data_IF_422429203350
#
_entry.id   IF_422429203350
#
_cell.length_a   1.000
_cell.length_b   1.000
_cell.length_c   1.000
_cell.angle_alpha   90.00
_cell.angle_beta   90.00
_cell.angle_gamma   90.00
#
_symmetry.space_group_name_H-M   'P 1'
#
loop_
_entity.id
_entity.type
_entity.pdbx_description
1 polymer ?
#
# COMPACT_ATOMS: atom_id res chain seq x y z
N UNK A 1 4.29 2.49 42.97
CA UNK A 1 3.28 2.83 42.15
C UNK A 1 4.18 3.07 40.92
N UNK A 2 3.96 2.34 40.01
CA UNK A 2 4.42 1.80 38.87
C UNK A 2 3.28 3.12 37.36
N UNK A 3 4.59 4.15 36.85
CA UNK A 3 4.43 4.52 35.37
C UNK A 3 4.03 3.81 33.89
N UNK A 4 3.17 3.66 33.46
CA UNK A 4 3.04 3.05 32.69
C UNK A 4 3.23 3.65 31.07
N UNK A 5 3.91 4.01 30.14
CA UNK A 5 3.91 4.77 29.39
C UNK A 5 3.42 4.51 28.03
N UNK A 6 2.79 5.09 27.27
CA UNK A 6 2.34 4.44 25.40
C UNK A 6 3.18 4.98 24.83
N UNK A 7 3.19 4.42 23.64
CA UNK A 7 3.79 4.96 22.74
C UNK A 7 4.00 3.85 21.33
N UNK A 8 3.13 2.82 21.44
CA UNK A 8 3.21 2.12 19.96
C UNK A 8 1.73 2.80 19.78
N UNK A 9 1.60 3.48 19.53
CA UNK A 9 0.23 4.27 18.97
C UNK A 9 -0.02 5.93 19.78
N UNK A 10 -0.86 5.85 20.01
CA UNK A 10 -0.80 7.64 20.82
C UNK A 10 -0.38 7.72 21.93
N UNK A 11 0.50 8.66 22.33
CA UNK A 11 1.25 8.78 23.37
C UNK A 11 0.39 9.27 24.79
N UNK A 12 0.97 8.46 25.66
CA UNK A 12 0.18 8.85 27.36
C UNK A 12 1.25 7.96 28.07
N UNK A 13 0.85 9.06 29.43
CA UNK A 13 1.73 8.57 30.74
C UNK A 13 0.22 8.08 31.67
N UNK A 14 0.30 6.40 31.92
CA UNK A 14 -0.82 6.52 32.63
C UNK A 14 -0.10 6.15 34.23
N UNK A 15 -0.59 6.15 35.55
CA UNK A 15 -0.86 5.63 36.59
C UNK A 15 -1.83 5.37 37.16
N UNK A 16 -1.88 4.15 37.32
CA UNK A 16 -3.68 2.99 38.18
C UNK A 16 -4.60 3.33 37.04
N UNK A 17 -4.14 3.05 35.68
CA UNK A 17 -5.10 3.35 34.86
C UNK A 17 -5.41 4.78 33.99
N UNK A 18 -4.88 5.46 35.23
CA UNK A 18 -5.59 7.45 34.67
C UNK A 18 -4.34 7.63 33.82
N UNK A 19 -5.21 8.24 32.96
CA UNK A 19 -3.95 9.22 31.76
C UNK A 19 -3.63 10.65 32.66
N UNK A 20 -2.49 10.80 32.56
CA UNK A 20 -1.16 11.89 33.36
C UNK A 20 -1.61 12.77 32.62
N UNK A 21 -2.07 12.77 31.41
CA UNK A 21 -2.11 14.13 29.92
C UNK A 21 -3.15 14.74 30.56
N UNK A 22 -3.03 16.36 31.06
CA UNK A 22 -3.78 17.18 30.87
C UNK A 22 -3.26 17.98 29.78
N UNK A 23 -4.49 17.99 28.91
CA UNK A 23 -4.41 18.91 27.51
C UNK A 23 -4.13 20.31 28.15
N UNK A 24 -3.30 20.83 27.78
CA UNK A 24 -2.71 22.21 27.58
C UNK A 24 -1.68 22.40 26.40
N UNK A 25 -2.18 23.59 25.66
CA UNK A 25 -1.19 23.86 24.28
C UNK A 25 0.62 24.22 24.91
N UNK A 26 0.77 24.73 26.49
CA UNK A 26 1.87 24.73 26.87
C UNK A 26 2.52 23.40 27.36
N UNK A 27 2.31 22.61 27.36
CA UNK A 27 2.71 21.12 27.55
C UNK A 27 3.31 19.92 26.39
N UNK A 28 2.81 20.77 25.28
CA UNK A 28 2.86 20.33 24.16
C UNK A 28 4.39 20.00 24.20
N UNK A 29 5.16 21.19 23.60
CA UNK A 29 7.07 21.69 23.84
C UNK A 29 7.35 20.17 24.77
N UNK A 30 7.21 20.18 25.87
CA UNK A 30 7.83 19.40 26.81
C UNK A 30 7.09 18.01 27.06
N UNK A 31 6.00 17.62 26.42
CA UNK A 31 5.86 16.25 26.21
C UNK A 31 6.83 15.63 24.60
N UNK A 32 6.76 16.12 23.55
CA UNK A 32 7.58 16.47 22.43
C UNK A 32 9.14 15.94 22.99
N UNK A 33 9.79 16.45 23.78
CA UNK A 33 11.14 16.38 24.75
C UNK A 33 11.10 15.30 25.32
N UNK A 34 10.03 15.07 25.82
CA UNK A 34 10.12 13.64 27.00
C UNK A 34 9.96 12.63 25.89
N UNK A 35 9.12 12.49 24.62
CA UNK A 35 8.88 11.86 23.71
C UNK A 35 10.69 11.29 23.22
N UNK A 36 11.34 12.29 22.96
CA UNK A 36 12.51 12.87 22.33
C UNK A 36 13.23 11.71 23.05
N UNK A 37 13.23 12.02 24.05
CA UNK A 37 14.37 11.31 25.53
C UNK A 37 13.95 9.90 25.57
N UNK A 38 12.71 9.12 25.64
CA UNK A 38 12.20 8.11 25.79
C UNK A 38 12.74 7.75 24.51
N UNK A 39 12.64 7.58 23.21
CA UNK A 39 13.15 7.01 22.00
C UNK A 39 14.06 6.67 22.37
N UNK A 40 15.42 8.08 22.25
CA UNK A 40 16.62 7.89 22.46
C UNK A 40 17.01 7.21 24.07
N UNK A 41 16.46 6.75 25.12
CA UNK A 41 17.01 6.58 26.02
C UNK A 41 18.21 5.90 26.11
N UNK A 42 18.83 5.87 27.22
CA UNK A 42 20.12 4.89 27.42
C UNK A 42 21.16 5.40 26.47
N UNK A 43 20.72 6.52 25.93
CA UNK A 43 21.83 7.32 24.59
C UNK A 43 22.50 8.55 25.10
N UNK A 44 23.59 9.00 24.73
CA UNK A 44 24.50 9.93 24.80
C UNK A 44 24.24 11.16 23.51
N UNK A 45 23.47 11.57 24.02
CA UNK A 45 22.25 13.38 23.22
C UNK A 45 22.99 14.36 23.32
N UNK A 46 23.68 14.70 21.78
CA UNK A 46 24.61 16.55 21.69
C UNK A 46 23.46 16.95 22.04
N UNK A 47 23.70 18.41 22.85
CA UNK A 47 22.49 19.07 23.39
C UNK A 47 22.19 20.21 21.27
N UNK A 48 23.14 19.82 20.57
CA UNK A 48 23.06 20.47 19.55
C UNK A 48 21.86 19.74 18.63
N UNK A 49 22.17 18.41 18.36
CA UNK A 49 21.14 17.12 17.91
C UNK A 49 20.01 17.13 18.40
N UNK A 50 19.55 17.32 19.79
CA UNK A 50 18.48 17.81 20.50
C UNK A 50 17.10 18.73 19.94
N UNK A 51 18.21 19.83 19.79
CA UNK A 51 17.99 21.29 19.42
C UNK A 51 17.92 21.28 17.79
N UNK A 52 18.12 20.70 16.85
CA UNK A 52 18.07 20.37 15.39
C UNK A 52 16.97 19.77 15.50
N UNK A 53 16.63 18.33 16.21
CA UNK A 53 15.40 17.39 15.50
C UNK A 53 13.87 17.96 16.34
N UNK A 54 13.94 18.68 17.55
CA UNK A 54 12.66 19.34 17.95
C UNK A 54 12.28 20.81 17.57
N UNK A 55 13.44 21.67 17.38
CA UNK A 55 12.94 23.05 16.77
C UNK A 55 13.91 23.83 15.87
N UNK A 56 14.25 22.69 14.97
CA UNK A 56 14.50 23.39 13.74
C UNK A 56 14.22 24.77 12.93
N UNK A 57 12.72 25.07 13.11
CA UNK A 57 12.05 25.69 12.37
C UNK A 57 12.28 27.61 13.73
N UNK A 58 12.92 27.13 14.77
CA UNK A 58 12.81 28.47 15.39
C UNK A 58 14.11 29.50 15.82
N UNK A 59 14.08 30.46 15.10
CA UNK A 59 15.13 31.32 15.61
C UNK A 59 15.25 32.23 16.75
N UNK A 60 15.59 31.01 17.60
CA UNK A 60 16.18 31.68 18.92
C UNK A 60 17.63 32.23 19.31
N UNK A 61 17.94 33.34 20.04
CA UNK A 61 19.07 33.47 20.28
C UNK A 61 20.11 33.64 21.28
N UNK A 62 20.01 32.25 21.66
CA UNK A 62 20.40 31.20 22.72
C UNK A 62 19.88 29.71 22.82
N UNK A 63 19.73 28.82 21.50
CA UNK A 63 18.97 27.76 21.61
C UNK A 63 19.14 26.88 22.41
N UNK A 64 20.59 26.68 23.27
CA UNK A 64 21.26 25.98 24.17
C UNK A 64 20.56 26.46 25.77
N UNK A 65 20.35 27.39 26.20
CA UNK A 65 19.90 27.90 27.20
C UNK A 65 17.79 27.78 27.37
N UNK A 66 17.85 27.78 26.29
CA UNK A 66 16.51 27.49 25.77
C UNK A 66 16.13 25.84 26.46
N UNK A 67 17.17 25.26 25.75
CA UNK A 67 16.76 23.84 26.34
C UNK A 67 16.85 23.64 27.28
N UNK A 68 18.07 24.15 28.00
CA UNK A 68 18.45 24.18 29.64
C UNK A 68 16.70 24.25 30.52
N UNK A 69 16.14 25.24 29.81
CA UNK A 69 15.06 25.84 30.05
C UNK A 69 14.36 24.27 30.72
N UNK A 70 13.93 24.10 28.95
CA UNK A 70 12.75 22.97 29.25
C UNK A 70 13.01 21.93 29.57
N UNK A 71 14.12 21.62 29.60
CA UNK A 71 14.89 20.19 30.62
C UNK A 71 14.30 20.77 31.74
N UNK A 72 15.03 21.51 32.58
CA UNK A 72 14.37 22.08 33.89
C UNK A 72 12.62 22.27 33.74
N UNK A 73 11.52 22.52 33.22
CA UNK A 73 10.38 22.45 33.21
C UNK A 73 10.22 21.02 32.79
N UNK A 74 10.88 20.27 32.75
CA UNK A 74 9.95 19.16 32.13
C UNK A 74 10.70 18.03 33.50
N UNK A 75 11.72 17.86 34.04
CA UNK A 75 12.20 17.45 35.42
C UNK A 75 11.35 18.39 36.19
N UNK A 76 10.39 19.26 36.25
CA UNK A 76 9.46 19.63 36.82
C UNK A 76 7.70 19.26 37.24
N UNK A 77 7.85 19.13 35.72
CA UNK A 77 6.51 18.53 35.47
C UNK A 77 6.71 17.00 35.20
N UNK A 78 7.41 16.14 35.87
CA UNK A 78 7.86 14.65 36.11
C UNK A 78 7.72 14.84 37.05
N UNK A 79 8.19 15.39 38.10
CA UNK A 79 7.36 15.55 39.50
C UNK A 79 6.29 16.03 40.07
N UNK A 80 5.38 15.99 39.37
CA UNK A 80 4.21 16.73 39.25
C UNK A 80 3.68 15.16 39.72
N UNK A 81 4.27 14.30 38.81
CA UNK A 81 3.00 13.30 38.77
C UNK A 81 3.97 11.82 39.50
N UNK A 82 4.71 12.41 39.99
CA UNK A 82 5.45 11.30 41.61
C UNK A 82 4.62 11.85 43.08
N UNK A 83 4.59 10.53 43.83
CA UNK A 83 4.29 10.69 44.75
C UNK A 83 5.22 11.93 45.49
N UNK A 84 4.61 12.49 46.84
CA UNK A 84 5.38 13.56 47.25
C UNK A 84 6.85 13.30 47.83
N UNK A 85 6.85 11.98 48.30
CA UNK A 85 8.21 11.04 48.95
C UNK A 85 9.14 10.48 47.82
N UNK A 86 8.47 10.22 46.93
CA UNK A 86 9.42 9.81 45.64
C UNK A 86 10.80 9.70 45.32
N UNK A 87 11.24 8.46 45.61
CA UNK A 87 12.79 8.58 45.03
C UNK A 87 12.56 8.66 43.21
N UNK A 88 12.97 10.23 43.03
CA UNK A 88 12.49 10.45 41.29
C UNK A 88 13.84 9.45 40.60
N UNK A 89 14.85 8.99 41.20
CA UNK A 89 16.01 8.23 40.61
C UNK A 89 15.21 6.57 40.28
N UNK A 90 14.21 6.69 40.63
CA UNK A 90 13.26 5.05 40.44
C UNK A 90 12.36 5.44 39.00
N UNK A 91 12.03 6.54 38.85
CA UNK A 91 11.38 6.89 37.44
C UNK A 91 12.28 7.31 36.54
N UNK A 92 12.39 8.74 36.73
CA UNK A 92 13.23 9.20 35.28
C UNK A 92 14.50 10.01 35.99
N UNK A 93 15.43 9.60 35.30
CA UNK A 93 16.88 10.20 35.40
C UNK A 93 17.20 11.08 34.13
N UNK A 94 17.43 12.48 34.51
CA UNK A 94 17.79 12.74 33.14
C UNK A 94 19.43 13.79 33.51
N UNK A 95 20.58 13.39 32.48
CA UNK A 95 22.22 13.44 33.36
C UNK A 95 22.67 13.93 32.50
N UNK A 96 22.86 15.07 33.11
CA UNK A 96 24.06 16.05 32.12
C UNK A 96 25.59 15.93 32.16
N UNK A 97 26.36 14.86 31.18
CA UNK A 97 27.99 14.82 31.92
C UNK A 97 28.76 14.43 30.42
N UNK A 98 29.82 15.29 30.43
CA UNK A 98 31.01 15.10 29.56
C UNK A 98 30.40 16.15 28.06
N UNK A 99 28.99 16.83 28.06
CA UNK A 99 28.74 17.71 27.29
C UNK A 99 27.36 16.74 26.61
N UNK A 100 26.95 15.86 26.84
CA UNK A 100 25.64 14.84 26.82
C UNK A 100 24.66 14.91 27.52
N UNK A 101 23.76 14.79 27.11
CA UNK A 101 21.98 14.56 27.63
C UNK A 101 22.37 13.05 27.72
N UNK A 102 21.74 12.06 29.10
CA UNK A 102 21.44 10.74 29.05
C UNK A 102 20.20 11.08 29.92
N UNK A 103 19.24 10.57 29.26
CA UNK A 103 17.92 10.02 29.38
C UNK A 103 17.99 8.57 30.46
N UNK A 104 17.34 8.12 31.46
CA UNK A 104 17.24 6.52 31.67
C UNK A 104 15.73 6.44 32.31
N UNK A 105 14.99 5.53 32.29
CA UNK A 105 14.24 5.23 33.29
C UNK A 105 14.54 4.24 33.81
N UNK A 106 13.80 4.18 35.58
CA UNK A 106 13.93 3.48 36.26
C UNK A 106 12.87 2.42 36.91
N UNK A 107 13.36 1.53 37.82
CA UNK A 107 12.62 0.29 38.03
C UNK A 107 11.00 0.43 37.92
N UNK A 108 10.34 1.23 38.27
CA UNK A 108 8.89 1.97 38.48
C UNK A 108 8.43 2.60 37.23
N UNK A 109 9.05 2.33 36.06
CA UNK A 109 8.54 2.84 34.53
C UNK A 109 8.66 1.81 33.52
N UNK A 110 7.40 1.77 33.31
CA UNK A 110 7.28 0.46 32.26
C UNK A 110 7.24 1.26 30.90
N UNK A 111 7.90 0.86 29.82
CA UNK A 111 7.59 1.28 28.45
C UNK A 111 6.69 0.26 27.44
N UNK A 112 6.10 0.63 26.93
CA UNK A 112 4.90 -0.37 26.10
C UNK A 112 6.06 -0.75 25.32
N UNK A 113 6.66 -0.29 24.25
CA UNK A 113 7.67 -0.85 23.50
C UNK A 113 8.82 -1.67 23.61
N UNK A 114 9.32 -1.49 24.99
CA UNK A 114 10.33 -2.48 26.07
C UNK A 114 9.00 -3.63 26.00
N UNK A 115 8.46 -3.39 26.67
CA UNK A 115 7.43 -4.60 26.87
C UNK A 115 7.16 -5.78 25.68
N UNK A 116 6.52 -4.74 24.91
CA UNK A 116 6.38 -5.66 23.35
C UNK A 116 7.84 -6.32 22.89
N UNK A 117 8.70 -5.75 22.78
CA UNK A 117 10.11 -6.33 22.13
C UNK A 117 10.63 -7.49 23.23
N UNK A 118 10.09 -7.37 24.50
CA UNK A 118 10.63 -8.32 25.45
C UNK A 118 9.59 -9.94 25.43
N UNK A 119 8.17 -9.49 24.90
CA UNK A 119 6.92 -10.30 25.02
C UNK A 119 7.68 -11.29 23.27
N UNK A 120 8.02 -10.73 22.59
CA UNK A 120 8.36 -11.16 21.45
C UNK A 120 9.63 -11.75 21.19
N UNK A 121 10.20 -11.63 21.87
CA UNK A 121 11.72 -12.26 22.40
C UNK A 121 11.59 -13.53 23.11
N UNK A 122 10.74 -13.49 24.43
CA UNK A 122 9.75 -14.76 25.41
C UNK A 122 9.29 -15.58 24.75
N UNK A 123 8.63 -15.23 23.44
CA UNK A 123 7.72 -16.01 22.96
C UNK A 123 8.30 -16.60 21.47
N UNK A 124 9.92 -16.39 21.24
CA UNK A 124 10.34 -16.93 20.12
C UNK A 124 11.28 -17.97 21.10
N UNK A 125 11.66 -17.83 22.14
CA UNK A 125 12.23 -18.94 22.91
C UNK A 125 11.60 -19.58 23.02
N UNK A 126 10.14 -19.56 23.48
CA UNK A 126 9.13 -20.72 23.86
C UNK A 126 8.84 -21.64 22.06
N UNK A 127 8.13 -20.75 21.21
CA UNK A 127 8.39 -21.62 20.07
C UNK A 127 8.65 -22.84 20.00
N UNK A 128 10.16 -23.85 20.72
CA UNK A 128 10.09 -25.14 20.80
C UNK A 128 9.98 -25.84 21.54
N UNK A 129 9.63 -24.96 22.50
CA UNK A 129 9.19 -25.73 24.08
C UNK A 129 8.12 -25.81 24.48
N UNK A 130 7.20 -25.05 24.25
CA UNK A 130 5.51 -24.68 24.73
C UNK A 130 4.73 -23.22 23.62
N UNK A 131 4.45 -24.29 22.55
CA UNK A 131 4.08 -23.41 21.35
C UNK A 131 2.71 -22.95 22.24
N UNK A 132 1.97 -23.00 22.88
CA UNK A 132 0.53 -22.43 23.52
C UNK A 132 1.18 -21.54 23.90
N UNK A 133 2.15 -21.14 24.80
CA UNK A 133 2.59 -20.49 25.84
C UNK A 133 3.14 -19.05 24.73
N UNK A 134 4.13 -19.47 23.47
CA UNK A 134 4.63 -18.45 23.01
C UNK A 134 3.53 -18.04 22.03
N UNK A 135 2.38 -18.78 21.77
CA UNK A 135 0.70 -17.50 21.35
C UNK A 135 0.53 -17.32 21.91
N UNK A 136 0.46 -17.25 23.09
CA UNK A 136 -0.35 -16.53 24.74
C UNK A 136 0.97 -14.97 24.29
N UNK A 137 1.97 -14.99 24.48
CA UNK A 137 3.16 -14.12 24.44
C UNK A 137 3.28 -12.97 23.43
N UNK A 138 2.51 -13.98 22.10
CA UNK A 138 3.04 -13.33 20.94
C UNK A 138 1.40 -12.33 20.76
N UNK A 139 0.13 -13.06 21.62
CA UNK A 139 -0.84 -12.06 21.83
C UNK A 139 -1.09 -10.88 22.48
N UNK A 140 -0.18 -11.20 23.56
CA UNK A 140 -0.03 -10.06 24.46
C UNK A 140 0.86 -8.66 23.91
N UNK A 141 1.44 -9.42 23.33
CA UNK A 141 2.80 -8.10 22.44
C UNK A 141 1.91 -7.37 20.78
N UNK A 142 0.87 -8.26 20.63
CA UNK A 142 0.13 -8.08 19.33
C UNK A 142 -0.75 -6.74 20.08
N UNK A 143 -1.53 -7.25 21.43
CA UNK A 143 -2.34 -6.54 21.75
C UNK A 143 -1.91 -5.04 22.02
N UNK A 144 -0.29 -4.57 22.35
CA UNK A 144 0.58 -3.38 22.95
C UNK A 144 0.69 -2.69 21.69
N UNK A 145 0.94 -3.36 20.42
CA UNK A 145 0.77 -2.12 19.12
C UNK A 145 -0.33 -1.94 18.98
N UNK A 146 -0.80 -0.64 18.93
CA UNK A 146 -2.24 0.40 18.82
C UNK A 146 -2.03 1.23 17.71
N UNK A 147 -1.03 1.24 16.90
CA UNK A 147 -0.53 2.07 15.87
C UNK A 147 0.72 2.65 15.77
N UNK A 148 0.97 3.23 14.81
CA UNK A 148 2.51 4.11 14.49
C UNK A 148 3.09 4.66 15.77
N UNK A 149 4.24 4.28 15.84
CA UNK A 149 5.32 4.84 17.15
C UNK A 149 5.05 6.34 17.34
N UNK A 150 4.04 7.01 18.31
CA UNK A 150 3.64 8.11 18.29
C UNK A 150 2.93 8.95 17.50
N UNK A 151 1.97 7.97 17.12
CA UNK A 151 1.24 8.74 15.96
C UNK A 151 0.69 9.68 15.77
N UNK A 152 0.26 10.43 16.88
CA UNK A 152 -0.19 11.81 16.63
C UNK A 152 1.20 13.45 15.94
N UNK A 153 2.22 12.76 16.14
CA UNK A 153 3.47 13.60 15.69
C UNK A 153 3.62 12.77 13.87
N UNK A 154 2.85 13.72 13.44
CA UNK A 154 3.20 13.21 11.84
C UNK A 154 4.12 14.05 11.08
N UNK A 155 4.60 14.85 11.70
CA UNK A 155 5.64 15.84 10.54
C UNK A 155 7.19 15.40 11.42
N UNK A 156 7.23 14.38 12.72
CA UNK A 156 8.72 14.22 13.09
C UNK A 156 9.68 13.96 11.91
N UNK A 157 10.24 14.10 11.63
CA UNK A 157 11.58 13.27 10.51
C UNK A 157 12.29 12.17 11.38
N UNK A 158 12.26 12.14 12.75
CA UNK A 158 13.34 11.56 13.34
C UNK A 158 12.34 10.38 14.13
N UNK A 159 11.23 10.59 13.61
CA UNK A 159 10.24 9.24 13.72
C UNK A 159 10.13 8.22 12.89
N UNK A 160 10.46 8.81 11.67
CA UNK A 160 10.65 7.81 10.45
C UNK A 160 10.92 6.34 10.58
N UNK A 161 12.34 6.07 11.27
CA UNK A 161 13.37 5.10 11.21
C UNK A 161 12.86 3.87 12.20
N UNK A 162 11.90 4.97 13.90
CA UNK A 162 11.51 4.39 14.86
C UNK A 162 10.45 3.32 14.33
N UNK A 163 9.19 4.32 13.54
CA UNK A 163 8.14 3.86 13.47
C UNK A 163 8.21 2.44 11.97
N UNK A 164 9.16 2.46 11.23
CA UNK A 164 9.45 1.52 10.25
C UNK A 164 9.93 0.57 11.03
N UNK A 165 10.61 0.57 12.06
CA UNK A 165 11.51 -0.31 13.31
C UNK A 165 10.40 -1.41 13.74
N UNK A 166 9.28 -0.38 14.16
CA UNK A 166 8.25 -1.30 15.03
C UNK A 166 6.90 -1.62 14.61
N UNK A 167 6.65 -1.05 13.25
CA UNK A 167 5.87 -1.52 12.05
C UNK A 167 6.45 -3.11 11.70
N UNK A 168 7.68 -3.13 11.52
CA UNK A 168 8.38 -4.59 10.62
C UNK A 168 8.19 -5.32 11.98
N UNK A 169 8.69 -5.10 13.05
CA UNK A 169 8.31 -5.91 13.81
C UNK A 169 6.75 -6.39 14.27
N UNK A 170 6.15 -5.38 14.31
CA UNK A 170 4.59 -5.74 14.63
C UNK A 170 4.35 -6.67 13.40
N UNK A 171 4.19 -6.46 11.77
CA UNK A 171 3.94 -7.55 11.05
C UNK A 171 4.71 -8.68 10.83
N UNK A 172 6.18 -8.76 11.05
CA UNK A 172 6.31 -9.86 11.59
C UNK A 172 6.11 -10.61 12.26
N UNK A 173 5.57 -10.45 13.81
CA UNK A 173 4.86 -11.03 14.97
C UNK A 173 3.43 -11.20 14.25
N UNK A 174 2.74 -10.43 14.04
CA UNK A 174 1.44 -10.95 13.34
C UNK A 174 1.40 -12.61 12.49
N UNK A 175 2.68 -12.51 11.54
CA UNK A 175 2.50 -13.33 10.19
C UNK A 175 2.96 -14.52 11.36
N UNK A 176 4.20 -14.44 12.10
CA UNK A 176 4.57 -15.21 13.15
C UNK A 176 3.21 -15.96 13.55
N UNK A 177 2.26 -15.41 14.88
CA UNK A 177 0.77 -15.88 15.27
C UNK A 177 -0.08 -16.50 14.14
N UNK A 178 0.30 -15.64 12.75
CA UNK A 178 -0.80 -16.98 11.84
C UNK A 178 -0.31 -17.84 11.04
N UNK A 179 0.91 -18.24 11.50
CA UNK A 179 1.55 -19.34 11.17
C UNK A 179 1.03 -20.92 11.87
N UNK A 180 1.55 -19.94 13.51
CA UNK A 180 1.33 -20.92 14.52
C UNK A 180 -0.12 -20.99 14.94
N UNK A 181 -1.56 -20.35 14.44
CA UNK A 181 -2.98 -20.44 14.57
C UNK A 181 -3.11 -21.35 13.09
N UNK A 182 -2.50 -21.33 11.91
CA UNK A 182 -2.83 -22.33 10.98
C UNK A 182 -2.52 -23.55 11.21
N UNK A 183 -1.14 -24.07 12.12
CA UNK A 183 -0.53 -25.07 12.27
C UNK A 183 -1.59 -26.27 13.32
N UNK A 184 -2.51 -25.44 14.09
CA UNK A 184 -3.62 -25.16 14.90
C UNK A 184 -5.17 -25.32 14.23
N UNK A 185 -4.98 -25.47 13.46
CA UNK A 185 -6.75 -24.79 12.00
C UNK A 185 -7.21 -23.85 12.30
N UNK A 186 -6.67 -23.25 13.73
CA UNK A 186 -7.52 -21.96 14.39
C UNK A 186 -7.46 -20.94 12.78
N UNK A 187 -8.50 -21.18 12.36
CA UNK A 187 -8.52 -19.79 11.36
C UNK A 187 -9.82 -19.01 11.59
N UNK A 188 -10.55 -18.95 12.63
CA UNK A 188 -11.11 -17.56 13.06
C UNK A 188 -10.41 -16.89 13.87
N UNK A 189 -9.45 -17.59 14.33
CA UNK A 189 -8.69 -16.43 15.13
C UNK A 189 -7.71 -15.59 14.30
N UNK A 190 -7.32 -15.95 13.08
CA UNK A 190 -6.85 -15.59 11.96
C UNK A 190 -6.98 -14.61 11.95
N UNK A 191 -8.54 -14.47 11.17
CA UNK A 191 -9.74 -13.68 10.72
C UNK A 191 -9.63 -11.91 11.69
N UNK A 192 -9.71 -13.19 12.90
CA UNK A 192 -9.99 -11.72 14.32
C UNK A 192 -8.44 -10.90 14.62
N UNK A 193 -7.17 -11.69 14.23
CA UNK A 193 -6.45 -11.15 14.13
C UNK A 193 -5.92 -9.66 12.66
N UNK A 194 -6.32 -10.42 11.88
CA UNK A 194 -6.16 -10.04 10.43
C UNK A 194 -7.19 -8.44 10.66
N UNK A 195 -8.64 -8.57 11.11
CA UNK A 195 -9.31 -7.60 10.99
C UNK A 195 -8.66 -6.33 11.97
N UNK A 196 -8.00 -7.30 13.43
CA UNK A 196 -7.61 -5.34 14.02
C UNK A 196 -6.48 -5.15 13.15
N UNK A 197 -5.71 -5.92 12.62
CA UNK A 197 -4.60 -5.52 11.99
C UNK A 197 -4.74 -4.63 11.04
N UNK A 198 -5.55 -4.70 9.75
CA UNK A 198 -6.01 -3.91 9.07
C UNK A 198 -6.29 -2.63 9.27
N UNK A 199 -7.32 -2.25 10.67
CA UNK A 199 -7.62 -0.97 11.25
C UNK A 199 -6.04 -0.06 11.24
N UNK A 200 -5.17 -0.89 11.93
CA UNK A 200 -3.85 0.02 11.98
C UNK A 200 -2.91 0.12 10.54
N UNK A 201 -2.66 -0.90 9.82
CA UNK A 201 -1.86 -0.91 9.04
C UNK A 201 -2.89 -1.51 7.43
N UNK A 202 -3.53 -0.45 6.99
CA UNK A 202 -4.96 -0.94 5.91
C UNK A 202 -4.48 -1.18 4.46
N UNK A 203 -2.56 -0.82 4.23
CA UNK A 203 -1.95 -0.97 3.01
C UNK A 203 -1.28 -2.01 3.21
N UNK A 204 -1.45 -2.85 3.69
CA UNK A 204 -0.28 -3.71 4.31
C UNK A 204 -0.93 -5.04 3.49
N UNK A 205 -0.71 -5.42 2.09
CA UNK A 205 -0.85 -6.44 1.58
C UNK A 205 -0.94 -7.71 2.41
N UNK A 206 0.17 -8.47 2.73
CA UNK A 206 0.15 -9.80 3.45
C UNK A 206 -0.75 -10.04 4.32
N UNK A 207 -1.68 -8.68 4.92
CA UNK A 207 -2.58 -9.26 6.15
C UNK A 207 -3.85 -9.17 5.79
N UNK A 208 -3.68 -8.98 4.36
CA UNK A 208 -5.42 -9.25 3.73
C UNK A 208 -5.45 -10.47 2.82
N UNK A 209 -3.91 -10.75 2.34
CA UNK A 209 -3.76 -12.09 1.68
C UNK A 209 -4.03 -13.45 2.90
N UNK A 210 -3.59 -12.95 3.95
CA UNK A 210 -3.84 -13.85 5.51
C UNK A 210 -5.27 -14.16 5.52
N UNK A 211 -6.09 -12.78 5.78
CA UNK A 211 -7.14 -12.88 6.28
C UNK A 211 -7.85 -13.37 5.01
N UNK A 212 -7.92 -13.99 3.35
CA UNK A 212 -8.36 -14.42 2.40
C UNK A 212 -8.30 -15.48 2.54
N UNK A 213 -6.97 -16.02 2.81
CA UNK A 213 -6.14 -17.64 2.97
C UNK A 213 -7.19 -18.17 4.04
N UNK A 214 -7.50 -17.30 5.01
CA UNK A 214 -8.57 -18.07 6.65
C UNK A 214 -9.79 -18.62 5.96
N UNK A 215 -10.19 -17.13 5.31
CA UNK A 215 -11.60 -17.24 4.82
C UNK A 215 -11.99 -18.40 3.76
N UNK A 216 -11.07 -18.81 3.17
CA UNK A 216 -10.89 -19.67 2.32
C UNK A 216 -10.90 -21.24 2.70
N UNK A 217 -10.27 -21.23 3.94
CA UNK A 217 -10.22 -22.64 4.65
C UNK A 217 -11.14 -22.63 5.39
N UNK A 218 -12.21 -21.87 5.77
CA UNK A 218 -13.74 -22.11 6.39
C UNK A 218 -14.37 -22.34 5.58
N UNK A 219 -14.77 -22.25 3.92
CA UNK A 219 -14.94 -22.19 3.04
C UNK A 219 -15.70 -20.85 2.62
N UNK A 220 -15.54 -19.77 3.18
CA UNK A 220 -16.42 -18.49 3.14
C UNK A 220 -15.63 -17.94 1.63
N UNK A 221 -16.06 -18.54 0.37
CA UNK A 221 -15.21 -17.76 -0.59
C UNK A 221 -15.96 -16.43 -1.08
N UNK A 222 -17.17 -16.32 -0.70
CA UNK A 222 -17.66 -15.02 -1.20
C UNK A 222 -17.00 -13.93 -0.30
N UNK A 223 -16.95 -14.14 0.81
CA UNK A 223 -16.04 -13.52 1.21
C UNK A 223 -14.68 -12.60 0.90
N UNK A 224 -13.74 -13.92 1.00
CA UNK A 224 -12.62 -13.84 0.05
C UNK A 224 -12.63 -12.61 -1.15
N UNK A 225 -13.73 -13.43 -1.80
CA UNK A 225 -13.84 -12.65 -3.28
C UNK A 225 -14.13 -10.84 -2.70
N UNK A 226 -15.16 -10.83 -2.59
CA UNK A 226 -15.77 -9.36 -2.08
C UNK A 226 -14.32 -8.76 -1.06
N UNK A 227 -13.27 -9.29 -0.43
CA UNK A 227 -12.41 -9.22 0.34
C UNK A 227 -11.33 -8.32 -0.66
N UNK A 228 -11.14 -9.60 -1.88
CA UNK A 228 -9.96 -9.09 -2.92
C UNK A 228 -10.27 -8.14 -3.29
N UNK A 229 -11.49 -7.67 -3.85
CA UNK A 229 -12.36 -6.69 -4.87
C UNK A 229 -12.41 -5.67 -3.96
N UNK A 230 -12.70 -5.52 -2.57
CA UNK A 230 -12.23 -4.09 -1.85
C UNK A 230 -10.61 -3.74 -1.54
N UNK A 231 -9.94 -5.04 -1.80
CA UNK A 231 -8.06 -4.21 -1.73
C UNK A 231 -7.79 -3.96 -2.71
N UNK A 232 -8.08 -4.42 -3.74
CA UNK A 232 -7.76 -4.50 -5.30
C UNK A 232 -8.25 -2.55 -5.48
N UNK A 233 -9.57 -2.04 -4.94
CA UNK A 233 -10.22 -1.08 -5.58
C UNK A 233 -9.17 0.11 -4.13
N UNK A 234 -9.26 -0.70 -2.88
CA UNK A 234 -8.38 0.35 -2.18
C UNK A 234 -6.68 0.85 -2.98
N UNK A 235 -6.16 -0.24 -2.84
CA UNK A 235 -4.46 -0.07 -3.59
C UNK A 235 -4.52 0.86 -4.90
N UNK A 236 -5.44 0.38 -5.89
CA UNK A 236 -5.57 1.29 -7.22
C UNK A 236 -5.85 2.63 -7.45
N UNK A 237 -6.96 2.79 -6.24
CA UNK A 237 -7.02 4.46 -5.59
C UNK A 237 -6.45 5.46 -5.03
N UNK A 238 -5.93 4.59 -3.96
CA UNK A 238 -4.73 5.54 -2.68
C UNK A 238 -3.36 5.45 -3.54
N UNK A 239 -2.84 4.35 -4.26
CA UNK A 239 -1.56 4.28 -4.38
C UNK A 239 -1.57 3.91 -6.09
N UNK A 240 -2.63 3.98 -7.10
CA UNK A 240 -2.36 4.24 -7.84
C UNK A 240 -1.51 2.73 -8.44
N UNK A 241 -1.03 1.55 -8.09
CA UNK A 241 -0.53 0.25 -8.05
C UNK A 241 -1.61 -0.77 -9.00
N UNK A 242 -1.02 -1.62 -9.90
CA UNK A 242 -1.90 -2.55 -10.09
C UNK A 242 -1.73 -3.78 -9.73
N UNK A 243 -2.53 -4.86 -9.50
CA UNK A 243 -2.58 -6.08 -8.96
C UNK A 243 -1.05 -6.66 -8.22
N UNK A 244 -0.19 -6.56 -6.84
CA UNK A 244 0.73 -7.43 -7.27
C UNK A 244 0.53 -8.89 -7.61
N UNK A 245 2.07 -9.63 -7.41
CA UNK A 245 1.99 -10.69 -7.40
C UNK A 245 1.04 -11.79 -6.77
N UNK A 246 1.01 -11.39 -5.21
CA UNK A 246 0.43 -11.56 -4.08
C UNK A 246 -1.19 -11.76 -4.50
N UNK A 247 -1.56 -10.69 -4.79
CA UNK A 247 -2.78 -10.60 -4.87
C UNK A 247 -3.29 -11.18 -5.88
N UNK A 248 -2.50 -11.09 -7.09
CA UNK A 248 -3.11 -12.29 -7.79
C UNK A 248 -2.97 -13.67 -7.70
N UNK A 249 -1.88 -14.36 -7.09
CA UNK A 249 -1.75 -15.53 -6.74
C UNK A 249 -3.03 -15.91 -5.86
N UNK A 250 -3.96 -15.18 -4.81
CA UNK A 250 -4.78 -15.22 -4.16
C UNK A 250 -6.22 -15.38 -5.03
N UNK A 251 -6.15 -14.00 -5.67
CA UNK A 251 -7.15 -14.13 -6.36
C UNK A 251 -7.01 -15.78 -7.40
N UNK A 252 -5.92 -16.63 -8.50
CA UNK A 252 -6.56 -18.05 -8.71
C UNK A 252 -6.64 -18.76 -7.49
N UNK A 253 -6.27 -18.58 -6.22
CA UNK A 253 -6.90 -19.49 -5.37
C UNK A 253 -8.18 -19.57 -5.26
N UNK A 254 -8.58 -18.16 -4.98
CA UNK A 254 -10.43 -18.16 -4.88
C UNK A 254 -10.60 -18.33 -6.15
N UNK A 255 -10.32 -18.32 -7.68
CA UNK A 255 -11.01 -19.07 -8.04
C UNK A 255 -11.12 -20.29 -8.39
N UNK A 256 -10.06 -21.16 -8.37
CA UNK A 256 -10.17 -22.79 -8.25
C UNK A 256 -11.41 -23.36 -6.97
N UNK A 257 -11.21 -22.54 -5.70
CA UNK A 257 -12.16 -22.98 -5.23
C UNK A 257 -13.87 -22.87 -5.77
N UNK A 258 -14.12 -21.47 -6.37
CA UNK A 258 -15.24 -22.01 -7.04
C UNK A 258 -15.36 -22.58 -7.96
N UNK A 259 -14.61 -23.42 -8.98
CA UNK A 259 -14.31 -24.43 -9.91
C UNK A 259 -14.10 -25.67 -9.48
N UNK A 260 -14.13 -25.94 -7.87
CA UNK A 260 -14.09 -27.29 -7.33
C UNK A 260 -15.56 -27.25 -6.66
N UNK A 261 -16.27 -26.36 -6.35
CA UNK A 261 -17.39 -26.17 -5.71
C UNK A 261 -18.68 -26.53 -6.54
N UNK A 262 -18.49 -26.73 -7.74
CA UNK A 262 -19.68 -27.31 -8.98
C UNK A 262 -20.26 -26.02 -10.03
N UNK A 263 -19.97 -24.78 -9.41
CA UNK A 263 -20.67 -23.99 -10.76
C UNK A 263 -20.57 -24.77 -11.91
N UNK A 264 -21.81 -25.78 -12.35
CA UNK A 264 -22.01 -26.91 -13.66
C UNK A 264 -23.07 -26.28 -14.62
N UNK A 265 -23.19 -24.47 -14.01
CA UNK A 265 -24.35 -23.94 -15.15
C UNK A 265 -23.44 -23.23 -16.30
N UNK A 266 -23.48 -23.58 -17.70
CA UNK A 266 -23.07 -22.78 -18.58
C UNK A 266 -23.49 -21.29 -18.53
N UNK A 267 -24.88 -21.51 -17.69
CA UNK A 267 -25.58 -20.28 -17.62
C UNK A 267 -24.82 -19.40 -16.27
N UNK A 268 -24.63 -19.74 -15.62
CA UNK A 268 -23.72 -19.06 -14.22
C UNK A 268 -22.15 -18.19 -15.08
N UNK A 269 -21.31 -19.65 -15.69
CA UNK A 269 -20.16 -19.14 -16.27
C UNK A 269 -20.33 -18.22 -17.64
N UNK A 270 -21.44 -18.03 -18.30
CA UNK A 270 -21.50 -16.67 -18.98
C UNK A 270 -22.23 -15.88 -18.48
N UNK A 271 -22.78 -15.28 -17.27
CA UNK A 271 -23.13 -14.51 -16.76
C UNK A 271 -21.46 -13.75 -15.80
N UNK A 272 -20.76 -14.95 -15.70
CA UNK A 272 -19.49 -14.00 -14.98
C UNK A 272 -18.35 -13.82 -16.57
N UNK A 273 -18.68 -13.95 -17.32
CA UNK A 273 -17.74 -14.30 -18.60
C UNK A 273 -18.19 -12.91 -19.13
N UNK A 274 -19.48 -12.55 -18.92
CA UNK A 274 -20.24 -11.16 -20.30
C UNK A 274 -19.65 -9.97 -19.16
N UNK A 275 -18.84 -9.12 -19.55
CA UNK A 275 -18.84 -8.00 -19.06
C UNK A 275 -19.70 -6.58 -19.61
N UNK A 276 -19.68 -5.83 -18.93
CA UNK A 276 -21.51 -4.98 -18.88
C UNK A 276 -21.71 -4.51 -20.20
N UNK A 277 -22.14 -3.80 -21.08
CA UNK A 277 -22.55 -3.30 -22.51
C UNK A 277 -21.47 -2.11 -22.99
N UNK A 278 -20.74 -3.28 -23.65
CA UNK A 278 -19.18 -2.63 -23.99
C UNK A 278 -19.88 -1.20 -24.89
N UNK A 279 -19.67 -0.12 -25.13
CA UNK A 279 -19.49 0.74 -25.76
C UNK A 279 -18.50 1.16 -26.37
N UNK A 280 -18.44 1.03 -27.78
CA UNK A 280 -17.08 1.42 -28.86
C UNK A 280 -16.20 -0.20 -28.98
N UNK A 281 -15.04 0.24 -29.20
CA UNK A 281 -14.07 -0.79 -28.94
C UNK A 281 -13.43 -1.14 -28.32
N UNK A 282 -12.45 -2.53 -28.01
CA UNK A 282 -12.10 -2.59 -26.65
C UNK A 282 -10.83 -2.10 -26.63
N UNK A 283 -10.30 -1.16 -25.61
CA UNK A 283 -9.03 -1.20 -25.08
C UNK A 283 -8.67 -2.09 -24.09
N UNK A 284 -7.22 -2.29 -24.87
CA UNK A 284 -6.86 -3.50 -23.71
C UNK A 284 -4.96 -3.52 -23.22
N UNK A 285 -4.56 -3.69 -22.63
CA UNK A 285 -2.74 -4.04 -22.64
C UNK A 285 -2.27 -4.75 -23.56
N UNK A 286 -0.87 -4.95 -23.72
CA UNK A 286 -0.27 -5.26 -24.79
C UNK A 286 -0.19 -7.30 -24.96
N UNK A 287 -0.30 -7.06 -23.33
CA UNK A 287 -0.21 -9.11 -23.34
C UNK A 287 -1.74 -9.33 -23.78
N UNK A 288 -2.72 -8.79 -23.25
CA UNK A 288 -3.99 -8.99 -23.40
C UNK A 288 -4.06 -9.03 -25.25
N UNK A 289 -3.94 -7.73 -25.98
CA UNK A 289 -3.72 -7.61 -27.32
C UNK A 289 -3.05 -8.61 -27.91
N UNK A 290 -1.75 -9.42 -27.06
CA UNK A 290 -0.97 -10.77 -28.21
C UNK A 290 -1.69 -11.69 -28.15
N UNK A 291 -2.44 -11.77 -26.99
CA UNK A 291 -3.81 -12.95 -26.85
C UNK A 291 -4.82 -12.84 -28.12
N UNK A 292 -5.61 -11.88 -27.84
CA UNK A 292 -6.70 -11.77 -29.24
C UNK A 292 -5.91 -12.19 -30.19
N UNK A 293 -4.73 -11.34 -30.70
CA UNK A 293 -3.87 -11.85 -32.10
C UNK A 293 -3.80 -12.84 -32.00
N UNK A 294 -3.46 -13.77 -31.45
CA UNK A 294 -3.60 -14.88 -31.78
C UNK A 294 -4.26 -15.67 -31.65
N UNK A 295 -5.33 -15.36 -31.08
CA UNK A 295 -6.87 -16.33 -31.19
C UNK A 295 -7.22 -15.72 -32.67
N UNK A 296 -7.27 -14.60 -33.10
CA UNK A 296 -8.10 -14.01 -34.30
C UNK A 296 -7.28 -14.59 -35.66
N UNK A 297 -5.73 -14.84 -35.57
CA UNK A 297 -4.83 -15.13 -36.44
C UNK A 297 -5.42 -16.81 -36.90
N UNK A 298 -5.21 -17.48 -35.22
CA UNK A 298 -6.13 -18.94 -35.68
C UNK A 298 -7.52 -19.13 -36.54
N UNK A 299 -8.10 -18.25 -36.00
CA UNK A 299 -9.48 -18.15 -36.97
C UNK A 299 -9.44 -17.90 -38.42
N UNK A 300 -8.56 -16.68 -38.77
CA UNK A 300 -8.36 -16.56 -39.89
C UNK A 300 -7.42 -17.74 -41.34
N UNK A 301 -7.29 -18.96 -40.63
CA UNK A 301 -6.53 -19.60 -40.72
C UNK A 301 -7.86 -21.08 -41.89
N UNK A 302 -9.14 -20.85 -41.17
CA UNK A 302 -10.02 -21.70 -41.50
C UNK A 302 -11.26 -21.09 -42.23
N UNK A 303 -11.20 -19.87 -42.25
CA UNK A 303 -12.41 -18.91 -42.54
C UNK A 303 -12.30 -17.89 -43.43
N UNK A 304 -12.45 -17.32 -44.78
CA UNK A 304 -12.44 -16.42 -45.81
C UNK A 304 -12.40 -15.15 -45.08
N UNK A 305 -12.77 -14.89 -43.54
CA UNK A 305 -12.66 -13.51 -42.85
C UNK A 305 -11.83 -12.97 -42.66
N UNK A 306 -10.88 -12.15 -43.59
CA UNK A 306 -9.52 -10.96 -43.71
C UNK A 306 -9.76 -10.62 -42.11
N UNK A 307 -9.43 -10.60 -41.18
CA UNK A 307 -8.80 -9.26 -40.28
C UNK A 307 -8.22 -8.40 -40.81
N UNK A 308 -7.47 -7.53 -40.23
CA UNK A 308 -6.63 -6.44 -40.44
C UNK A 308 -5.89 -6.13 -39.10
N UNK A 309 -3.94 -5.98 -39.56
CA UNK A 309 -3.72 -5.21 -37.76
C UNK A 309 -4.13 -4.23 -38.55
N UNK A 310 -3.28 -2.42 -37.39
CA UNK A 310 -3.46 -1.64 -38.34
C UNK A 310 -2.55 -0.70 -37.25
N UNK A 311 -1.55 -0.20 -37.64
CA UNK A 311 -0.42 0.37 -36.66
C UNK A 311 -0.71 2.39 -37.14
N UNK A 312 -0.94 3.06 -36.41
CA UNK A 312 -1.30 4.51 -36.09
C UNK A 312 -0.28 5.27 -35.73
N UNK A 313 0.47 6.16 -36.17
CA UNK A 313 1.52 6.69 -36.24
C UNK A 313 1.08 8.10 -35.83
N UNK A 314 1.09 8.97 -34.77
CA UNK A 314 1.35 10.00 -34.47
C UNK A 314 2.42 11.11 -34.12
N UNK A 315 2.30 11.93 -35.39
CA UNK A 315 3.66 12.55 -35.65
C UNK A 315 3.45 13.39 -34.30
N UNK A 316 4.68 13.93 -33.30
CA UNK A 316 4.57 14.75 -32.66
C UNK A 316 5.12 16.57 -33.03
N UNK A 317 5.24 17.32 -32.24
CA UNK A 317 5.88 18.36 -32.68
C UNK A 317 6.92 18.06 -31.71
N UNK A 318 8.54 18.48 -31.74
CA UNK A 318 9.46 17.35 -31.50
C UNK A 318 10.11 18.72 -30.10
N UNK A 319 8.94 19.08 -29.75
CA UNK A 319 9.77 20.20 -28.77
C UNK A 319 9.16 19.60 -26.82
N UNK A 320 7.91 19.00 -27.04
CA UNK A 320 7.48 18.67 -25.37
C UNK A 320 8.29 17.62 -25.18
N UNK A 321 9.10 16.46 -25.61
CA UNK A 321 9.84 15.48 -25.76
C UNK A 321 10.59 14.86 -24.30
N UNK A 322 10.66 16.03 -23.15
CA UNK A 322 11.23 16.14 -21.94
C UNK A 322 10.67 15.93 -20.90
N UNK A 323 9.72 15.89 -20.39
CA UNK A 323 8.55 15.99 -19.31
C UNK A 323 7.58 15.46 -19.69
N UNK A 324 7.38 14.42 -19.07
CA UNK A 324 6.06 13.87 -18.61
C UNK A 324 6.29 11.66 -18.98
N UNK A 325 6.31 11.22 -18.02
CA UNK A 325 6.59 9.97 -17.62
C UNK A 325 4.88 9.01 -18.20
N UNK A 326 4.75 9.29 -19.74
CA UNK A 326 3.90 8.78 -20.02
C UNK A 326 3.04 9.15 -21.56
N UNK A 327 2.15 8.39 -22.01
CA UNK A 327 1.51 8.63 -23.28
C UNK A 327 1.16 10.13 -23.68
N UNK A 328 1.29 10.92 -24.65
CA UNK A 328 1.11 12.10 -24.94
C UNK A 328 -0.13 12.47 -25.15
N UNK A 329 -0.04 13.57 -25.23
CA UNK A 329 -1.47 14.62 -25.11
C UNK A 329 -2.46 13.99 -26.69
N UNK A 330 -2.11 13.84 -27.79
CA UNK A 330 -2.19 13.32 -28.53
C UNK A 330 -2.55 11.77 -28.76
N UNK A 331 -1.97 11.29 -28.21
CA UNK A 331 -1.93 9.45 -28.15
C UNK A 331 -3.31 9.34 -27.01
N UNK A 332 -3.40 10.05 -26.06
CA UNK A 332 -4.64 10.35 -25.10
C UNK A 332 -5.68 10.74 -25.91
N UNK A 333 -6.28 11.62 -26.95
CA UNK A 333 -7.20 12.05 -27.46
C UNK A 333 -7.81 10.98 -28.39
N UNK A 334 -6.00 10.13 -29.18
CA UNK A 334 -6.50 9.38 -30.12
C UNK A 334 -7.13 8.01 -29.63
N UNK A 335 -7.26 7.10 -28.06
CA UNK A 335 -7.72 6.43 -27.84
C UNK A 335 -9.16 6.81 -27.79
N UNK A 336 -9.23 7.97 -27.12
CA UNK A 336 -10.96 8.15 -27.37
C UNK A 336 -11.70 8.36 -28.15
N UNK A 337 -10.83 8.63 -29.61
CA UNK A 337 -11.41 8.73 -31.01
C UNK A 337 -11.94 7.32 -30.94
N UNK A 338 -10.81 6.29 -30.89
CA UNK A 338 -10.61 4.61 -31.55
C UNK A 338 -11.90 4.00 -31.06
N UNK A 339 -12.24 4.52 -29.50
CA UNK A 339 -12.87 3.87 -28.49
C UNK A 339 -14.97 3.97 -29.53
N UNK A 340 -14.45 5.42 -29.60
CA UNK A 340 -15.95 5.86 -30.59
C UNK A 340 -16.04 5.89 -32.02
N UNK A 341 -15.06 5.49 -32.79
CA UNK A 341 -15.37 5.51 -33.86
C UNK A 341 -15.39 3.60 -34.43
N UNK A 342 -14.55 2.93 -33.53
CA UNK A 342 -14.14 1.31 -34.13
C UNK A 342 -15.47 0.57 -33.62
N UNK A 343 -15.76 -0.62 -33.75
CA UNK A 343 -16.99 -1.13 -33.69
C UNK A 343 -16.36 -2.02 -32.33
N UNK A 344 -17.71 -2.31 -31.91
CA UNK A 344 -17.44 -3.47 -30.42
C UNK A 344 -16.89 -4.73 -30.70
N UNK A 345 -16.62 -5.21 -31.36
CA UNK A 345 -15.72 -6.41 -31.83
C UNK A 345 -13.88 -5.64 -32.34
N UNK A 346 -13.92 -4.51 -32.43
CA UNK A 346 -12.34 -4.00 -32.89
C UNK A 346 -11.63 -3.93 -31.65
N UNK A 347 -10.06 -4.43 -31.78
CA UNK A 347 -9.71 -4.12 -30.32
C UNK A 347 -7.94 -3.27 -30.73
N UNK A 348 -7.78 -2.55 -29.51
CA UNK A 348 -6.51 -1.57 -29.99
C UNK A 348 -5.92 -1.31 -28.76
N UNK A 349 -4.96 -1.13 -28.53
CA UNK A 349 -3.27 -0.94 -27.26
C UNK A 349 -2.83 0.21 -27.74
N UNK A 350 -1.97 1.31 -27.09
CA UNK A 350 -0.59 1.47 -27.38
C UNK A 350 0.02 0.59 -27.35
N UNK A 351 1.36 1.13 -28.18
CA UNK A 351 2.51 0.46 -28.56
C UNK A 351 3.47 1.28 -27.78
N UNK A 352 3.51 2.22 -28.32
CA UNK A 352 4.51 3.38 -27.55
C UNK A 352 3.67 4.70 -27.42
N UNK A 353 4.35 5.71 -26.84
CA UNK A 353 3.78 7.44 -26.73
C UNK A 353 3.24 7.80 -27.65
N UNK A 354 3.45 7.38 -29.31
CA UNK A 354 2.89 7.92 -30.16
C UNK A 354 2.38 7.11 -31.51
N UNK A 355 2.44 5.40 -31.46
CA UNK A 355 1.98 4.32 -31.98
C UNK A 355 1.30 3.81 -31.52
N UNK A 356 -0.15 3.91 -32.00
CA UNK A 356 -1.30 2.72 -31.17
C UNK A 356 -1.80 1.61 -32.30
N UNK A 357 -2.13 0.16 -31.61
CA UNK A 357 -1.89 -0.86 -32.73
C UNK A 357 -3.58 -0.91 -32.72
N UNK A 358 -4.07 -1.16 -33.67
CA UNK A 358 -5.44 -1.62 -33.74
C UNK A 358 -5.40 -3.01 -34.36
N UNK A 359 -6.54 -3.88 -34.21
CA UNK A 359 -6.98 -5.06 -34.61
C UNK A 359 -8.62 -5.03 -35.27
N UNK A 360 -8.79 -4.96 -36.71
CA UNK A 360 -9.86 -4.68 -37.06
C UNK A 360 -10.04 -6.16 -37.45
N UNK A 361 -11.47 -6.87 -36.29
CA UNK A 361 -12.13 -8.27 -36.94
C UNK A 361 -13.11 -8.30 -38.00
N UNK A 362 -13.13 -9.36 -38.60
CA UNK A 362 -14.01 -9.15 -39.98
C UNK A 362 -14.06 -7.74 -40.72
N UNK A 363 -13.06 -7.08 -40.74
CA UNK A 363 -13.05 -6.41 -41.92
C UNK A 363 -12.60 -6.40 -42.80
N UNK A 364 -13.79 -5.53 -44.06
CA UNK A 364 -13.25 -6.34 -45.56
C UNK A 364 -12.34 -5.13 -46.14
N UNK A 365 -11.62 -5.26 -47.24
CA UNK A 365 -10.62 -4.52 -47.69
C UNK A 365 -11.57 -3.57 -48.02
N UNK A 366 -12.30 -3.38 -49.10
CA UNK A 366 -13.42 -2.17 -49.31
C UNK A 366 -14.05 -1.14 -48.66
N UNK A 367 -13.79 -1.28 -46.29
CA UNK A 367 -14.25 -0.76 -46.22
C UNK A 367 -12.93 0.07 -45.15
N UNK A 368 -11.61 -0.35 -45.63
CA UNK A 368 -10.21 0.24 -44.80
C UNK A 368 -10.61 1.94 -45.00
N UNK A 369 -10.91 2.04 -46.31
CA UNK A 369 -10.65 3.38 -46.52
C UNK A 369 -11.53 4.27 -46.00
N UNK A 370 -12.91 3.88 -45.64
CA UNK A 370 -14.10 4.31 -45.10
C UNK A 370 -13.58 4.66 -43.31
N UNK A 371 -13.14 3.57 -42.73
CA UNK A 371 -12.67 3.68 -41.91
C UNK A 371 -11.74 4.71 -41.01
N UNK A 372 -10.35 4.61 -41.98
CA UNK A 372 -9.31 5.30 -41.99
C UNK A 372 -10.11 7.14 -42.22
N UNK A 373 -10.85 7.11 -42.84
CA UNK A 373 -11.43 8.48 -43.16
C UNK A 373 -12.50 9.04 -41.98
N UNK A 374 -13.27 8.18 -41.49
CA UNK A 374 -14.02 8.41 -40.16
C UNK A 374 -12.86 8.48 -39.14
N UNK A 375 -12.22 7.65 -38.85
CA UNK A 375 -10.91 8.19 -37.62
C UNK A 375 -10.45 9.31 -37.60
N UNK A 376 -10.00 9.71 -39.21
CA UNK A 376 -9.02 11.23 -39.11
C UNK A 376 -9.92 11.92 -39.05
N UNK A 377 -11.26 11.99 -39.96
CA UNK A 377 -12.48 13.91 -39.95
C UNK A 377 -12.97 13.68 -37.74
N UNK A 378 -13.05 12.17 -37.21
CA UNK A 378 -12.97 12.85 -36.10
C UNK A 378 -12.30 13.12 -35.05
N UNK A 379 -11.05 12.56 -35.58
CA UNK A 379 -9.69 13.39 -34.57
C UNK A 379 -9.52 14.66 -34.86
N UNK A 380 -9.44 15.11 -36.68
CA UNK A 380 -9.27 16.38 -36.68
C UNK A 380 -10.52 17.74 -35.88
N UNK A 381 -11.84 17.32 -35.94
CA UNK A 381 -12.85 17.84 -34.87
C UNK A 381 -12.31 18.12 -33.92
N UNK A 382 -11.94 16.93 -33.33
CA UNK A 382 -11.60 17.17 -31.58
C UNK A 382 -10.06 17.39 -31.14
N UNK A 383 -9.62 17.30 -32.21
CA UNK A 383 -7.82 17.95 -31.75
C UNK A 383 -7.60 19.04 -32.05
N UNK A 384 -8.24 20.03 -32.71
CA UNK A 384 -8.36 21.38 -32.97
C UNK A 384 -6.98 22.44 -33.13
N UNK A 385 -6.49 22.15 -32.65
CA UNK A 385 -4.74 22.66 -32.85
C UNK A 385 -3.21 21.71 -33.48
N UNK A 386 -3.84 20.48 -33.62
CA UNK A 386 -2.80 19.54 -33.91
C UNK A 386 -3.23 19.30 -35.83
N UNK A 387 -3.34 19.98 -36.80
CA UNK A 387 -3.23 19.44 -37.98
C UNK A 387 -2.03 19.11 -38.23
N UNK A 388 -1.81 17.59 -38.96
CA UNK A 388 -1.22 17.47 -40.18
C UNK A 388 -0.05 16.39 -39.49
N UNK A 389 -0.10 15.18 -38.89
CA UNK A 389 0.02 14.05 -39.40
C UNK A 389 -0.08 13.18 -38.86
N UNK A 390 -1.14 11.93 -38.97
CA UNK A 390 -1.73 11.04 -38.37
C UNK A 390 -1.64 9.81 -39.79
N UNK A 391 -0.65 9.00 -39.84
CA UNK A 391 -0.57 7.75 -40.26
C UNK A 391 -0.41 6.69 -40.15
N UNK A 392 -1.53 6.13 -40.73
CA UNK A 392 -2.54 4.69 -40.48
C UNK A 392 -1.98 4.23 -41.80
N UNK A 393 -1.32 3.14 -41.52
CA UNK A 393 -0.90 1.62 -42.14
C UNK A 393 -2.01 0.34 -41.65
N UNK A 394 -2.39 -0.72 -42.94
CA UNK A 394 -3.28 -1.61 -42.36
C UNK A 394 -2.44 -2.52 -43.53
N UNK A 395 -2.48 -4.12 -42.66
CA UNK A 395 -2.03 -5.15 -43.07
C UNK A 395 -2.44 -6.66 -42.69
N UNK A 396 -3.05 -7.44 -43.45
CA UNK A 396 -3.52 -8.46 -43.59
C UNK A 396 -3.42 -8.92 -42.13
N UNK A 397 -4.41 -9.83 -41.04
CA UNK A 397 -3.94 -10.87 -40.14
C UNK A 397 -3.46 -12.28 -40.53
N UNK A 398 -3.57 -12.58 -41.90
CA UNK A 398 -3.35 -13.91 -42.63
C UNK A 398 -2.52 -12.94 -44.02
N UNK A 399 -1.40 -12.82 -43.97
CA UNK A 399 -0.40 -13.33 -45.09
C UNK A 399 0.20 -14.48 -45.69
N UNK A 400 -0.17 -14.88 -46.01
CA UNK A 400 0.91 -16.13 -46.85
C UNK A 400 1.93 -15.60 -46.95
N UNK A 401 3.37 -15.55 -46.42
CA UNK A 401 4.66 -15.81 -46.30
C UNK A 401 4.87 -16.65 -45.67
N UNK A 402 4.52 -18.31 -46.45
CA UNK A 402 5.22 -19.73 -46.51
C UNK A 402 6.49 -19.25 -47.03
N UNK A 403 7.56 -18.73 -45.76
CA UNK A 403 8.77 -19.36 -46.27
C UNK A 403 9.24 -20.86 -46.28
N UNK A 404 8.93 -21.33 -47.33
CA UNK A 404 9.90 -22.89 -47.67
C UNK A 404 11.39 -22.88 -47.55
#
# INVERSE_FOLDING_TARGET
>A
MYLHIKTLGDFDICCRNESLLEETKRSYKLYRLLQYFITFRNKKLLPEVIIENLWQDQESNDPKNMLRTQIFRLRKMIKKYLPTDADESKYFCITFANGYYCFETGELVVLDFVQFEELINQAMEKENEDVDEAIKLYEEAFYLYRGPYLSVNSYEVWLVPIRNHYRRLYIKLLLKLIELYKQKDEYNKIIELCEKAIIIEPYEESIHICLMEAMLKLGQIKSAMSHYEYISSLLNKELGVKSSPGLKEIYKKIQSYYDEQGETDLSSIKNKLEEGPAEGALFCDLDYFKFLFNVEKRRSTRDENIGYMSLITLKGDNKDARKSDGLSKNTKVMLDVLEKTLRKGDVYTSWNDNQIIVMLTNAKKEGLKSIENRIKSYYYKVAKNYSDDISIKFTPLSSDNGFI
#
